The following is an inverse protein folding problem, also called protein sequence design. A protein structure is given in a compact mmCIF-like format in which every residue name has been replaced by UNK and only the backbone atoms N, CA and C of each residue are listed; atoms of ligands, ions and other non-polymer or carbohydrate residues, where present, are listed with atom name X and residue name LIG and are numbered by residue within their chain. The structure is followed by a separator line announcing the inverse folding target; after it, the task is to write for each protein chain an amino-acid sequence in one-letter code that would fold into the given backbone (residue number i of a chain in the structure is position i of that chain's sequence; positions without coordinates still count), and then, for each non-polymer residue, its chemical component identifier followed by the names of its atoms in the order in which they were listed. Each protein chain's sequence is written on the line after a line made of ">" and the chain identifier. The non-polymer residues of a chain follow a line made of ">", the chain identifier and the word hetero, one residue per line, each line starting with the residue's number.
data_IF_356508798045
#
_entry.id   IF_356508798045
#
_cell.length_a   1.000
_cell.length_b   1.000
_cell.length_c   1.000
_cell.angle_alpha   90.00
_cell.angle_beta   90.00
_cell.angle_gamma   90.00
#
_symmetry.space_group_name_H-M   'P 1'
#
loop_
_entity.id
_entity.type
_entity.pdbx_description
1 polymer ?
#
# COMPACT_ATOMS: atom_id res chain seq x y z
N UNK A 1 -2.27 1.57 26.08
CA UNK A 1 -3.80 1.17 25.92
C UNK A 1 -4.30 0.68 24.66
N UNK A 2 -4.39 -0.22 24.06
CA UNK A 2 -4.96 -0.68 22.61
C UNK A 2 -6.43 0.28 22.82
N UNK A 3 -6.72 0.79 21.52
CA UNK A 3 -8.37 1.13 21.93
C UNK A 3 -9.15 -0.06 21.46
N UNK A 4 -10.59 -0.27 21.86
CA UNK A 4 -10.97 -1.37 21.23
C UNK A 4 -11.42 -1.61 19.89
N UNK A 5 -11.49 -0.91 18.93
CA UNK A 5 -11.68 -1.07 17.43
C UNK A 5 -9.76 -1.78 16.93
N UNK A 6 -8.71 -1.15 17.35
CA UNK A 6 -7.67 -1.89 16.90
C UNK A 6 -7.40 -3.33 17.60
N UNK A 7 -7.89 -3.56 18.48
CA UNK A 7 -7.48 -4.70 19.23
C UNK A 7 -7.38 -5.98 18.20
N UNK A 8 -7.40 -6.28 17.26
CA UNK A 8 -7.16 -6.98 15.83
C UNK A 8 -6.14 -6.66 15.32
N UNK A 9 -5.90 -5.70 14.88
CA UNK A 9 -4.69 -5.09 14.39
C UNK A 9 -3.20 -5.19 15.07
N UNK A 10 -2.52 -6.27 15.44
CA UNK A 10 -1.27 -6.58 15.58
C UNK A 10 -0.29 -5.57 14.70
N UNK A 11 1.03 -5.42 15.39
CA UNK A 11 2.07 -4.52 14.50
C UNK A 11 3.31 -5.03 14.50
N UNK A 12 4.05 -5.08 13.58
CA UNK A 12 5.35 -5.48 13.80
C UNK A 12 6.35 -4.34 13.17
N UNK A 13 7.74 -4.01 14.04
CA UNK A 13 8.62 -2.94 13.52
C UNK A 13 9.59 -4.15 13.04
N UNK A 14 10.33 -3.22 11.77
CA UNK A 14 11.43 -3.84 11.09
C UNK A 14 12.64 -3.20 11.52
N UNK A 15 13.67 -3.53 11.71
CA UNK A 15 15.14 -2.53 11.63
C UNK A 15 15.57 -2.45 10.64
N UNK A 16 14.89 -1.36 10.41
CA UNK A 16 15.16 -0.82 8.80
C UNK A 16 14.68 -1.41 7.62
N UNK A 17 14.85 -0.77 6.65
CA UNK A 17 14.00 -1.50 4.69
C UNK A 17 14.83 -2.44 4.95
N UNK A 18 15.93 -3.02 4.91
CA UNK A 18 16.99 -4.30 4.41
C UNK A 18 16.05 -5.33 5.51
N UNK A 19 15.14 -4.95 6.55
CA UNK A 19 15.27 -5.89 7.98
C UNK A 19 14.07 -7.32 7.49
N UNK A 20 13.81 -6.86 6.35
CA UNK A 20 12.73 -7.93 5.97
C UNK A 20 13.22 -9.28 5.54
N UNK A 21 12.31 -10.35 6.10
CA UNK A 21 13.00 -11.57 5.49
C UNK A 21 11.96 -12.44 4.65
N UNK A 22 11.91 -12.85 3.90
CA UNK A 22 10.62 -14.02 3.15
C UNK A 22 10.36 -14.70 3.76
N UNK A 23 11.24 -15.69 4.75
CA UNK A 23 10.79 -16.52 5.76
C UNK A 23 9.68 -16.20 6.67
N UNK A 24 9.77 -14.78 6.78
CA UNK A 24 8.73 -14.23 7.75
C UNK A 24 7.32 -14.54 7.78
N UNK A 25 6.77 -14.73 5.99
CA UNK A 25 5.68 -15.12 5.02
C UNK A 25 4.63 -15.77 5.79
N UNK A 26 5.11 -16.57 6.63
CA UNK A 26 3.83 -17.64 6.87
C UNK A 26 3.34 -16.83 8.78
N UNK A 27 4.23 -16.27 9.19
CA UNK A 27 3.76 -15.43 10.58
C UNK A 27 2.23 -14.82 10.24
N UNK A 28 2.30 -14.06 9.06
CA UNK A 28 1.25 -13.15 8.55
C UNK A 28 0.05 -14.30 8.20
N UNK A 29 0.01 -15.69 7.86
CA UNK A 29 -0.94 -16.00 6.99
C UNK A 29 -2.24 -15.96 7.64
N UNK A 30 -2.64 -15.37 8.95
CA UNK A 30 -3.85 -15.70 9.63
C UNK A 30 -4.50 -13.88 9.62
N UNK A 31 -3.50 -13.17 9.27
CA UNK A 31 -3.92 -11.32 8.72
C UNK A 31 -4.83 -11.68 7.61
N UNK A 32 -5.82 -11.13 7.99
CA UNK A 32 -6.83 -10.55 6.44
C UNK A 32 -6.44 -9.90 5.89
N UNK A 33 -5.77 -8.70 5.98
CA UNK A 33 -5.03 -7.76 5.24
C UNK A 33 -3.57 -7.20 6.18
N UNK A 34 -2.66 -7.12 5.30
CA UNK A 34 -1.40 -6.44 5.88
C UNK A 34 -0.74 -5.14 5.02
N UNK A 35 -0.60 -4.29 5.96
CA UNK A 35 -0.56 -3.12 5.82
C UNK A 35 0.94 -3.05 5.47
N UNK A 36 1.64 -2.05 4.68
CA UNK A 36 3.14 -2.05 4.60
C UNK A 36 3.18 -0.59 4.46
N UNK A 37 3.61 -0.11 5.70
CA UNK A 37 3.81 1.46 5.90
C UNK A 37 6.05 1.68 6.52
N UNK A 38 5.79 1.85 5.16
CA UNK A 38 7.51 2.89 5.43
C UNK A 38 7.49 4.28 5.37
N UNK A 39 8.50 5.11 5.22
CA UNK A 39 8.64 6.25 4.74
C UNK A 39 8.36 6.48 3.37
N UNK A 40 7.89 7.72 3.29
CA UNK A 40 7.06 8.24 1.70
C UNK A 40 8.20 7.85 0.83
N UNK A 41 9.53 8.36 1.05
CA UNK A 41 10.46 8.48 0.02
C UNK A 41 10.84 6.76 -0.20
N UNK A 42 10.17 5.85 0.37
CA UNK A 42 10.38 4.45 0.60
C UNK A 42 9.40 3.79 -0.05
N UNK A 43 8.25 4.41 -0.62
CA UNK A 43 7.12 3.91 -1.31
C UNK A 43 7.11 2.66 -2.28
N UNK A 44 8.20 3.08 -3.48
CA UNK A 44 8.42 1.73 -4.32
C UNK A 44 9.13 0.48 -3.97
N UNK A 45 9.39 0.43 -2.33
CA UNK A 45 10.07 -0.28 -1.18
C UNK A 45 8.72 -1.42 -0.97
N UNK A 46 7.79 -0.10 -0.04
CA UNK A 46 6.46 -0.62 0.09
C UNK A 46 5.60 -1.24 -0.57
N UNK A 47 5.64 -0.91 -1.81
CA UNK A 47 5.00 -1.51 -3.17
C UNK A 47 5.28 -2.77 -3.13
N UNK A 48 6.76 -3.33 -3.59
CA UNK A 48 7.38 -4.22 -3.75
C UNK A 48 7.28 -5.88 -2.32
N UNK A 49 7.33 -5.03 -1.17
CA UNK A 49 6.91 -5.48 -0.40
C UNK A 49 5.74 -6.23 0.35
N UNK A 50 4.75 -5.47 -0.35
CA UNK A 50 3.27 -5.36 0.18
C UNK A 50 2.98 -6.86 -1.03
N UNK A 51 3.30 -6.34 -2.06
CA UNK A 51 3.40 -7.76 -3.36
C UNK A 51 3.60 -9.31 -2.60
N UNK A 52 4.47 -9.35 -1.95
CA UNK A 52 4.22 -10.68 -1.14
C UNK A 52 3.38 -11.12 -0.44
N UNK A 53 2.50 -10.68 0.04
CA UNK A 53 1.31 -10.67 0.69
C UNK A 53 0.32 -11.06 -0.60
N UNK A 54 0.31 -10.81 -1.41
CA UNK A 54 -0.95 -11.19 -2.55
C UNK A 54 -2.16 -9.82 -2.71
N UNK A 55 -3.26 -10.36 -2.35
CA UNK A 55 -4.38 -9.54 -2.09
C UNK A 55 -4.71 -9.11 -1.16
N UNK A 56 -4.02 -9.37 -0.26
CA UNK A 56 -4.22 -9.03 1.18
C UNK A 56 -2.78 -8.09 1.54
N UNK A 57 -2.26 -7.81 0.89
CA UNK A 57 -0.82 -6.84 0.84
C UNK A 57 -1.57 -5.40 0.58
N UNK A 58 -1.32 -4.55 1.07
CA UNK A 58 -1.81 -2.80 1.08
C UNK A 58 -1.00 -1.92 1.64
N UNK A 59 -0.75 -0.63 0.66
CA UNK A 59 0.20 -0.12 1.19
C UNK A 59 -0.05 1.33 1.82
N UNK A 60 0.45 1.44 3.29
CA UNK A 60 0.09 2.43 3.95
C UNK A 60 1.14 3.79 3.63
N UNK A 61 1.07 5.05 2.83
CA UNK A 61 1.65 6.23 2.64
C UNK A 61 1.01 7.57 3.32
N UNK A 62 1.94 7.37 4.58
CA UNK A 62 2.18 9.01 4.85
C UNK A 62 1.68 10.17 4.41
N UNK A 63 1.55 11.14 4.58
CA UNK A 63 0.41 12.14 3.93
C UNK A 63 1.60 13.18 3.51
N UNK A 64 1.17 13.63 2.69
CA UNK A 64 2.29 14.90 1.74
C UNK A 64 2.70 16.30 2.62
N UNK A 65 1.84 16.61 3.62
CA UNK A 65 2.13 17.28 4.73
C UNK A 65 3.69 17.06 5.59
N UNK A 66 4.06 15.89 5.75
CA UNK A 66 5.03 15.35 6.27
C UNK A 66 6.34 15.48 6.09
N UNK A 67 6.43 15.69 4.57
CA UNK A 67 7.27 15.72 3.53
C UNK A 67 7.97 14.33 3.44
N UNK A 68 9.08 13.73 2.82
CA UNK A 68 9.27 13.03 1.91
C UNK A 68 9.47 12.08 2.68
N UNK A 69 10.37 12.15 4.29
CA UNK A 69 10.86 11.15 4.94
C UNK A 69 9.72 10.96 5.74
N UNK A 70 8.06 11.53 5.78
CA UNK A 70 7.20 11.46 6.70
C UNK A 70 7.13 9.87 7.13
N UNK A 71 6.89 9.70 8.23
CA UNK A 71 6.65 7.96 9.00
C UNK A 71 4.84 8.24 9.45
N UNK A 72 4.76 6.95 10.14
CA UNK A 72 3.69 7.00 11.06
C UNK A 72 4.28 7.48 12.15
N UNK A 73 4.95 7.93 12.90
CA UNK A 73 5.55 8.46 14.49
C UNK A 73 5.08 10.23 13.53
N UNK A 74 5.68 10.59 12.79
CA UNK A 74 5.28 11.71 12.47
C UNK A 74 3.49 12.35 12.61
N UNK A 75 2.57 11.11 11.61
CA UNK A 75 1.50 11.27 12.02
C UNK A 75 0.92 11.57 13.35
N UNK A 76 1.44 11.03 14.36
CA UNK A 76 0.91 10.86 15.73
C UNK A 76 2.06 12.95 16.05
N UNK A 77 3.03 12.69 15.79
CA UNK A 77 3.57 13.88 16.56
C UNK A 77 3.01 15.28 16.02
N UNK A 78 2.94 15.14 14.49
CA UNK A 78 2.73 16.21 13.69
C UNK A 78 1.15 16.46 13.57
N UNK A 79 0.68 15.36 12.81
CA UNK A 79 -0.78 15.38 12.32
C UNK A 79 -1.65 14.86 13.69
N UNK A 80 -1.71 14.84 14.81
CA UNK A 80 -2.19 14.31 16.02
C UNK A 80 -1.84 15.11 17.10
N UNK A 81 -0.70 15.70 17.09
CA UNK A 81 -0.30 16.72 18.07
C UNK A 81 -0.01 16.04 19.06
N UNK A 82 -0.17 14.69 18.88
CA UNK A 82 0.91 13.74 20.44
C UNK A 82 -1.43 13.50 21.02
N UNK A 83 -2.06 13.44 20.50
CA UNK A 83 -3.28 13.63 21.16
C UNK A 83 -3.79 11.63 20.14
N UNK A 84 -3.69 10.63 21.04
CA UNK A 84 -3.88 9.12 20.43
C UNK A 84 -5.27 9.04 19.91
N UNK A 85 -6.13 9.56 20.32
CA UNK A 85 -7.87 9.50 19.65
C UNK A 85 -7.61 10.58 18.14
N UNK A 86 -6.91 11.38 18.40
CA UNK A 86 -6.76 12.25 16.88
C UNK A 86 -5.58 11.04 16.15
N UNK A 87 -4.49 10.59 16.33
CA UNK A 87 -3.83 9.96 15.87
C UNK A 87 -4.92 8.39 14.95
N UNK A 88 -5.71 7.77 16.50
CA UNK A 88 -6.12 6.82 15.66
C UNK A 88 -7.00 7.32 14.51
N UNK A 89 -8.33 8.09 14.68
CA UNK A 89 -8.76 8.66 13.74
C UNK A 89 -8.37 8.83 11.85
N UNK A 90 -7.04 9.46 12.32
CA UNK A 90 -6.21 9.36 10.96
C UNK A 90 -5.72 8.12 10.98
N UNK A 91 -5.18 7.24 11.85
CA UNK A 91 -4.66 5.98 11.06
C UNK A 91 -5.55 5.36 10.65
N UNK A 92 -7.20 4.62 11.44
CA UNK A 92 -8.36 3.97 10.59
C UNK A 92 -8.84 4.62 9.07
N UNK A 93 -8.10 6.47 9.00
CA UNK A 93 -8.70 6.65 7.46
C UNK A 93 -7.97 6.11 6.50
N UNK A 94 -6.83 6.57 6.93
CA UNK A 94 -5.44 5.91 6.28
C UNK A 94 -5.56 4.14 5.93
N UNK A 95 -5.82 3.37 6.70
CA UNK A 95 -5.90 2.33 6.78
C UNK A 95 -7.14 1.80 5.48
N UNK A 96 -8.36 2.40 5.81
CA UNK A 96 -9.41 2.11 4.94
C UNK A 96 -9.20 2.25 3.74
N UNK A 97 -8.26 3.86 3.37
CA UNK A 97 -8.19 4.47 1.78
C UNK A 97 -6.80 3.40 1.19
N UNK A 98 -6.06 2.87 2.14
CA UNK A 98 -5.06 2.02 1.37
C UNK A 98 -5.09 1.37 0.07
N UNK A 99 -4.50 1.30 -0.88
CA UNK A 99 -4.67 0.55 -2.22
C UNK A 99 -3.64 -0.62 -1.81
N UNK A 100 -4.19 -1.90 -2.72
CA UNK A 100 -3.77 -2.43 -3.13
C UNK A 100 -2.12 -2.24 -4.18
N UNK A 101 -1.25 -2.94 -3.79
CA UNK A 101 0.19 -2.34 -4.58
C UNK A 101 -0.07 -1.75 -5.99
N UNK A 102 -0.81 -3.16 -6.50
CA UNK A 102 -0.74 -2.77 -8.05
C UNK A 102 -2.10 -1.31 -8.30
N UNK A 103 -3.42 -1.35 -7.57
CA UNK A 103 -3.98 0.12 -7.70
C UNK A 103 -3.27 1.23 -7.56
N UNK A 104 -2.33 0.80 -6.76
CA UNK A 104 -1.70 2.13 -6.35
C UNK A 104 -0.48 2.43 -8.00
N UNK A 105 0.45 1.23 -8.70
CA UNK A 105 1.07 1.64 -9.85
C UNK A 105 0.27 1.83 -10.56
N UNK A 106 -1.01 1.60 -11.38
CA UNK A 106 -2.25 2.01 -11.85
C UNK A 106 -2.13 3.81 -11.41
N UNK A 107 -2.51 3.76 -10.17
CA UNK A 107 -2.56 5.19 -10.27
C UNK A 107 -1.23 6.07 -10.56
N UNK A 108 -0.34 5.85 -10.66
CA UNK A 108 0.41 6.84 -10.87
C UNK A 108 1.19 6.65 -12.31
N UNK A 109 0.24 5.41 -12.84
CA UNK A 109 0.40 5.90 -15.04
C UNK A 109 0.14 7.17 -15.18
N UNK A 110 0.71 7.62 -16.30
CA UNK A 110 0.05 8.78 -16.79
C UNK A 110 -1.48 8.82 -17.18
N UNK A 111 -1.99 9.82 -16.84
CA UNK A 111 -3.62 9.96 -16.93
C UNK A 111 -3.74 10.27 -18.30
N UNK A 112 -3.24 10.22 -18.92
CA UNK A 112 -3.31 10.29 -20.40
C UNK A 112 -2.65 9.30 -21.65
N UNK A 113 -2.38 8.39 -21.16
CA UNK A 113 -1.94 7.04 -21.68
C UNK A 113 -2.86 6.41 -22.69
N UNK A 114 -2.45 7.04 -23.92
CA UNK A 114 -3.38 6.97 -24.66
C UNK A 114 -3.70 4.90 -25.23
N UNK A 115 -4.96 3.88 -25.34
CA UNK A 115 -5.08 2.77 -25.36
C UNK A 115 -3.99 1.71 -26.31
N UNK A 116 -3.59 2.75 -27.16
CA UNK A 116 -2.32 2.27 -28.36
C UNK A 116 -0.98 1.94 -27.62
N UNK A 117 -0.95 3.24 -26.66
CA UNK A 117 0.47 2.89 -26.08
C UNK A 117 0.51 2.29 -24.65
N UNK A 118 -0.48 1.27 -24.61
CA UNK A 118 -0.55 0.80 -23.12
C UNK A 118 0.61 -0.61 -23.62
N UNK A 119 0.64 -0.89 -24.95
CA UNK A 119 1.61 -2.30 -24.89
C UNK A 119 2.74 -1.78 -24.87
N UNK A 120 3.17 -1.08 -25.64
CA UNK A 120 4.68 -0.38 -25.75
C UNK A 120 5.02 0.18 -24.45
N UNK A 121 4.49 0.67 -23.14
CA UNK A 121 4.42 1.31 -21.98
C UNK A 121 5.23 0.47 -20.96
N UNK A 122 6.31 0.55 -20.72
CA UNK A 122 6.96 -0.93 -20.10
C UNK A 122 6.29 -1.16 -18.39
N UNK A 123 6.17 -0.51 -17.65
CA UNK A 123 5.05 -0.35 -16.27
C UNK A 123 3.67 -0.39 -16.50
N UNK A 124 3.20 -0.85 -17.79
CA UNK A 124 1.87 -1.18 -18.12
C UNK A 124 1.87 -2.85 -18.44
N UNK A 125 3.10 -2.91 -18.98
CA UNK A 125 3.37 -4.83 -19.57
C UNK A 125 3.87 -5.45 -18.65
N UNK A 126 4.68 -4.99 -17.79
CA UNK A 126 5.00 -5.43 -16.21
C UNK A 126 3.88 -5.79 -15.00
N UNK A 127 2.67 -4.45 -14.97
CA UNK A 127 1.53 -4.52 -14.28
C UNK A 127 0.85 -5.59 -14.78
N UNK A 128 0.66 -6.10 -16.23
CA UNK A 128 -0.51 -6.81 -17.22
C UNK A 128 0.11 -7.98 -16.69
N UNK A 129 1.41 -8.43 -16.84
CA UNK A 129 2.01 -9.94 -16.46
C UNK A 129 1.91 -9.90 -15.04
N UNK A 130 2.30 -9.55 -13.86
CA UNK A 130 1.78 -9.50 -12.47
C UNK A 130 0.51 -9.91 -12.57
N UNK A 131 -0.56 -9.18 -13.30
CA UNK A 131 -2.25 -9.27 -12.76
C UNK A 131 -2.46 -10.76 -13.42
N UNK A 132 -1.91 -11.53 -14.50
CA UNK A 132 -2.01 -12.82 -14.90
C UNK A 132 -1.95 -13.54 -14.37
N UNK A 133 -0.97 -13.67 -13.13
CA UNK A 133 -0.97 -14.55 -11.95
C UNK A 133 -1.84 -14.13 -10.68
N UNK A 134 -2.85 -13.55 -10.99
CA UNK A 134 -3.72 -12.72 -9.45
C UNK A 134 -5.08 -14.04 -10.31
N UNK A 135 -6.19 -13.93 -9.27
CA UNK A 135 -7.15 -14.80 -9.11
C UNK A 135 -8.25 -13.72 -9.73
N UNK A 136 -9.29 -14.62 -11.03
CA UNK A 136 -10.03 -13.56 -11.48
C UNK A 136 -11.15 -12.34 -11.08
N UNK A 137 -11.36 -12.27 -10.03
CA UNK A 137 -12.52 -11.81 -9.35
C UNK A 137 -10.94 -10.29 -9.15
N UNK A 138 -9.60 -10.39 -8.21
CA UNK A 138 -8.67 -9.53 -7.94
C UNK A 138 -8.01 -8.88 -9.29
N UNK A 139 -7.91 -10.03 -10.51
CA UNK A 139 -7.72 -9.35 -11.92
C UNK A 139 -8.51 -8.34 -12.46
N UNK A 140 -9.95 -8.94 -12.52
CA UNK A 140 -11.04 -7.55 -13.40
C UNK A 140 -11.57 -6.53 -12.73
N UNK A 141 -10.67 -6.51 -11.13
CA UNK A 141 -10.90 -5.50 -10.58
C UNK A 141 -9.67 -4.19 -11.21
N UNK A 142 -8.54 -4.70 -10.76
CA UNK A 142 -7.49 -3.87 -11.54
C UNK A 142 -7.21 -3.50 -13.10
N UNK A 143 -7.91 -4.45 -13.74
CA UNK A 143 -8.35 -4.24 -14.92
C UNK A 143 -9.20 -3.36 -15.62
N UNK A 144 -10.27 -2.86 -14.60
CA UNK A 144 -11.20 -1.86 -14.98
C UNK A 144 -10.82 -0.49 -14.17
N UNK A 145 -9.98 -0.37 -13.01
CA UNK A 145 -8.87 0.60 -12.64
C UNK A 145 -8.34 0.94 -13.39
N UNK A 146 -7.30 0.12 -14.46
CA UNK A 146 -6.69 0.54 -15.44
C UNK A 146 -7.61 1.05 -16.90
N UNK A 147 -8.41 0.81 -16.92
CA UNK A 147 -9.42 1.13 -18.25
C UNK A 147 -9.77 2.25 -17.67
N UNK A 148 -10.32 2.95 -16.28
CA UNK A 148 -10.59 3.95 -16.17
C UNK A 148 -9.59 5.08 -15.84
N UNK A 149 -8.44 4.31 -15.50
CA UNK A 149 -7.42 5.59 -15.56
C UNK A 149 -6.47 6.06 -16.91
N UNK A 150 -6.95 5.28 -18.03
CA UNK A 150 -6.64 5.30 -19.50
C UNK A 150 -7.67 6.03 -20.48
N UNK A 151 -8.94 5.86 -19.97
CA UNK A 151 -10.00 6.60 -20.58
C UNK A 151 -10.92 5.63 -21.44
#
# INVERSE_FOLDING_TARGET
>A
MLVSGLREIGACGLCGIGGWQSAWLPLFQRASRVYVALDRDATDRAITLARAFGTRGRVLIPTEELGPKGDLNDWLRVGAKGDPAVFRSILERALAASPTPWALQIQRLPPDLAPWDLEDHAGVRDLLCELGHQGPLSRDAHLRLLAERCG
#
